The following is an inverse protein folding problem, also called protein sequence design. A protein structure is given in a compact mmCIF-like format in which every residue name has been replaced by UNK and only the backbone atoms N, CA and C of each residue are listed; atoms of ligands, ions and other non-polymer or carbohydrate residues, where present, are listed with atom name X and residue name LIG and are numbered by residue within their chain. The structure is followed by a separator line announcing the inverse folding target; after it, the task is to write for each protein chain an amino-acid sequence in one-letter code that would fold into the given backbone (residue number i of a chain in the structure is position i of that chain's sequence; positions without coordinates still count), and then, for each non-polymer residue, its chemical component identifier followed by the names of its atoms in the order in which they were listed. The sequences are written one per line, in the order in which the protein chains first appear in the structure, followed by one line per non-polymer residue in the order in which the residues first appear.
data_IF_884611312085
#
_entry.id   IF_884611312085
#
_cell.length_a   1.000
_cell.length_b   1.000
_cell.length_c   1.000
_cell.angle_alpha   90.00
_cell.angle_beta   90.00
_cell.angle_gamma   90.00
#
_symmetry.space_group_name_H-M   'P 1'
#
loop_
_entity.id
_entity.type
_entity.pdbx_description
1 polymer ?
#
# COMPACT_ATOMS: atom_id res chain seq x y z
N UNK A 1 -2.25 20.33 -6.04
CA UNK A 1 -1.51 20.43 -4.63
C UNK A 1 -2.33 20.38 -3.10
N UNK A 2 -3.18 21.12 -3.54
CA UNK A 2 -4.02 21.21 -1.97
C UNK A 2 -4.65 19.88 -2.21
N UNK A 3 -5.46 19.07 -3.10
CA UNK A 3 -6.24 18.07 -2.92
C UNK A 3 -5.62 17.22 -1.64
N UNK A 4 -4.07 16.56 -2.18
CA UNK A 4 -3.57 15.77 -1.81
C UNK A 4 -3.55 15.85 -0.04
N UNK A 5 -3.30 17.44 0.26
CA UNK A 5 -3.41 17.86 1.65
C UNK A 5 -4.91 17.68 2.10
N UNK A 6 -5.86 17.87 1.63
CA UNK A 6 -6.94 17.49 1.80
C UNK A 6 -7.56 16.46 2.04
N UNK A 7 -7.05 15.07 1.11
CA UNK A 7 -7.16 13.59 1.24
C UNK A 7 -6.74 13.53 2.44
N UNK A 8 -4.97 13.78 3.15
CA UNK A 8 -4.25 13.49 4.29
C UNK A 8 -5.49 13.79 5.43
N UNK A 9 -5.50 15.13 5.20
CA UNK A 9 -6.54 15.28 6.43
C UNK A 9 -7.43 14.54 7.05
N UNK A 10 -8.77 14.56 5.50
CA UNK A 10 -9.53 13.42 6.10
C UNK A 10 -9.15 12.20 6.49
N UNK A 11 -8.07 11.20 6.22
CA UNK A 11 -7.60 10.09 6.46
C UNK A 11 -7.16 9.94 7.53
N UNK A 12 -6.44 10.72 8.13
CA UNK A 12 -6.20 11.18 10.08
C UNK A 12 -7.36 11.75 10.56
N UNK A 13 -8.01 12.42 10.09
CA UNK A 13 -9.65 12.47 11.15
C UNK A 13 -10.24 11.13 10.98
N UNK A 14 -10.99 10.05 9.95
CA UNK A 14 -10.69 8.99 9.71
C UNK A 14 -10.01 8.20 10.55
N UNK A 15 -9.07 7.92 10.85
CA UNK A 15 -8.43 7.35 11.86
C UNK A 15 -8.18 7.45 13.30
N UNK A 16 -8.20 9.01 13.63
CA UNK A 16 -8.75 9.92 14.76
C UNK A 16 -9.74 9.14 15.70
N UNK A 17 -11.05 9.19 14.96
CA UNK A 17 -12.43 8.72 15.10
C UNK A 17 -12.18 7.37 14.82
N UNK A 18 -11.64 6.53 14.89
CA UNK A 18 -11.54 4.91 14.52
C UNK A 18 -12.79 4.61 13.81
N UNK A 19 -12.85 5.10 12.52
CA UNK A 19 -14.08 4.95 11.54
C UNK A 19 -13.18 4.32 10.44
N UNK A 20 -11.71 4.15 10.31
CA UNK A 20 -10.63 3.59 10.18
C UNK A 20 -10.22 2.50 11.00
N UNK A 21 -10.49 1.05 11.21
CA UNK A 21 -9.96 0.21 12.21
C UNK A 21 -8.88 -0.90 10.91
N UNK A 22 -7.86 -0.94 11.38
CA UNK A 22 -7.01 -2.26 10.81
C UNK A 22 -7.67 -3.51 11.39
N UNK A 23 -8.11 -4.40 9.91
CA UNK A 23 -8.26 -5.84 10.07
C UNK A 23 -7.09 -6.53 9.57
N UNK A 24 -6.45 -6.97 10.44
CA UNK A 24 -5.22 -7.59 10.49
C UNK A 24 -5.55 -9.19 10.30
N UNK A 25 -4.98 -9.68 9.13
CA UNK A 25 -5.29 -11.06 9.01
C UNK A 25 -4.05 -12.03 8.20
N UNK A 26 -3.70 -12.90 8.87
CA UNK A 26 -2.21 -14.12 7.79
C UNK A 26 -3.25 -13.62 6.53
N UNK A 27 -2.12 -12.75 5.70
CA UNK A 27 -1.95 -13.00 4.68
C UNK A 27 -0.18 -12.83 4.07
N UNK A 28 -0.15 -13.39 2.43
CA UNK A 28 1.08 -13.48 1.90
C UNK A 28 1.29 -11.90 1.42
N UNK A 29 2.39 -11.68 1.80
CA UNK A 29 3.20 -10.40 1.98
C UNK A 29 3.25 -9.69 -0.11
N UNK A 30 4.03 -11.11 -0.62
CA UNK A 30 3.88 -10.79 -2.28
C UNK A 30 2.65 -10.74 -2.83
N UNK A 31 1.83 -10.62 -2.60
CA UNK A 31 0.31 -10.14 -2.86
C UNK A 31 0.16 -8.64 -2.75
N UNK A 32 0.68 -8.10 -1.74
CA UNK A 32 0.40 -7.16 -0.90
C UNK A 32 1.70 -6.27 -2.13
N UNK A 33 2.49 -6.61 -1.88
CA UNK A 33 3.55 -5.98 -2.86
C UNK A 33 3.64 -5.88 -4.13
N UNK A 34 3.10 -7.05 -4.96
CA UNK A 34 2.45 -7.21 -6.31
C UNK A 34 1.79 -5.92 -6.97
N UNK A 35 0.56 -5.94 -5.79
CA UNK A 35 -0.12 -4.79 -5.91
C UNK A 35 -0.23 -2.99 -5.40
N UNK A 36 1.16 -3.18 -4.62
CA UNK A 36 2.13 -1.68 -4.95
C UNK A 36 2.68 -1.30 -5.93
N UNK A 37 3.48 -2.78 -6.65
CA UNK A 37 4.47 -2.64 -7.56
C UNK A 37 3.47 -2.23 -8.73
N UNK A 38 1.95 -2.74 -9.34
CA UNK A 38 1.00 -2.45 -10.22
C UNK A 38 0.97 -0.96 -9.98
N UNK A 39 0.82 -0.20 -9.12
CA UNK A 39 0.59 0.79 -8.66
C UNK A 39 1.70 2.20 -9.10
N UNK A 40 2.61 1.28 -9.34
CA UNK A 40 4.22 2.88 -9.49
C UNK A 40 4.91 1.97 -11.14
N UNK A 41 4.87 0.57 -11.73
CA UNK A 41 5.79 0.06 -12.65
C UNK A 41 5.78 1.43 -13.93
N UNK A 42 4.49 1.25 -14.40
CA UNK A 42 4.46 2.22 -15.44
C UNK A 42 4.82 3.65 -15.21
N UNK A 43 4.73 4.40 -14.29
CA UNK A 43 5.63 5.69 -14.01
C UNK A 43 7.01 5.00 -13.86
N UNK A 44 7.27 4.61 -13.56
CA UNK A 44 8.62 3.97 -13.39
C UNK A 44 9.36 3.51 -14.35
N UNK A 45 8.67 2.76 -15.27
CA UNK A 45 9.09 2.84 -16.30
C UNK A 45 9.00 3.72 -17.78
N UNK A 46 8.28 4.89 -17.66
CA UNK A 46 8.45 6.04 -18.38
C UNK A 46 9.87 7.01 -18.07
N UNK A 47 10.11 6.61 -16.40
CA UNK A 47 11.35 7.25 -16.55
C UNK A 47 12.66 6.28 -16.64
N UNK A 48 12.71 5.29 -17.54
CA UNK A 48 13.83 4.07 -17.19
C UNK A 48 14.30 4.01 -15.80
N UNK A 49 13.20 3.89 -14.96
CA UNK A 49 13.93 3.82 -13.20
C UNK A 49 13.32 1.85 -13.31
N UNK A 50 14.44 1.18 -12.96
CA UNK A 50 14.07 -0.09 -12.64
C UNK A 50 13.87 -0.47 -11.70
N UNK A 51 12.65 -1.28 -11.18
CA UNK A 51 12.07 -1.30 -10.06
C UNK A 51 11.83 -2.55 -9.34
N UNK A 52 12.87 -3.56 -8.71
CA UNK A 52 12.51 -5.28 -8.48
C UNK A 52 11.88 -4.65 -7.14
N UNK A 53 11.58 -6.13 -6.37
CA UNK A 53 11.37 -6.87 -5.36
C UNK A 53 11.76 -8.23 -5.30
N UNK A 54 12.69 -8.28 -3.78
CA UNK A 54 13.01 -9.79 -3.43
C UNK A 54 12.11 -10.02 -2.56
N UNK A 55 10.56 -10.50 -2.74
CA UNK A 55 10.06 -11.26 -1.79
C UNK A 55 9.45 -12.59 -1.76
N UNK A 56 9.95 -13.76 -0.65
CA UNK A 56 9.56 -14.89 -0.79
C UNK A 56 7.88 -14.77 -1.19
N UNK A 57 7.55 -16.01 -2.20
CA UNK A 57 5.89 -16.06 -2.65
C UNK A 57 4.80 -16.77 -1.53
N UNK A 58 5.65 -17.30 -0.34
CA UNK A 58 5.21 -18.19 0.90
C UNK A 58 5.42 -17.11 2.21
N UNK A 59 5.88 -16.32 2.14
CA UNK A 59 5.57 -15.34 3.12
C UNK A 59 4.62 -14.70 3.40
N UNK A 60 4.04 -14.92 4.97
CA UNK A 60 2.95 -15.12 5.54
C UNK A 60 2.67 -14.29 6.37
N UNK A 61 2.46 -12.69 6.58
CA UNK A 61 2.39 -12.31 7.89
C UNK A 61 0.89 -11.80 8.13
N UNK A 62 0.43 -11.31 9.22
CA UNK A 62 -0.60 -10.55 9.62
C UNK A 62 -0.91 -9.41 9.89
N UNK A 63 -1.20 -8.66 8.67
CA UNK A 63 -1.62 -7.74 8.27
C UNK A 63 -2.74 -6.65 7.67
N UNK A 64 -3.08 -5.71 7.21
CA UNK A 64 -3.94 -5.68 6.39
C UNK A 64 -3.76 -5.57 5.05
N UNK A 65 -4.46 -6.18 4.32
CA UNK A 65 -3.56 -5.94 2.83
C UNK A 65 -4.58 -4.25 2.11
N UNK A 66 -5.19 -3.56 3.10
CA UNK A 66 -5.77 -2.21 2.16
C UNK A 66 -4.81 -1.51 2.69
N UNK A 67 -4.11 -1.81 3.60
CA UNK A 67 -3.57 0.07 4.16
C UNK A 67 -2.11 -0.17 3.42
#
# INVERSE_FOLDING_TARGET
KLDFLFQALVKTSRLETGVIQLDKKPGRLFDTVAQAMSGIVYAAEKKEIAVSVDCPEDLTVSHDSKW
#
